data_IF_709757711122
#
_entry.id   IF_709757711122
#
_cell.length_a   1.000
_cell.length_b   1.000
_cell.length_c   1.000
_cell.angle_alpha   90.00
_cell.angle_beta   90.00
_cell.angle_gamma   90.00
#
_symmetry.space_group_name_H-M   'P 1'
#
loop_
_entity.id
_entity.type
_entity.pdbx_description
1 polymer ?
#
# COMPACT_ATOMS: atom_id res chain seq x y z
N UNK A 1 8.76 8.37 -24.81
CA UNK A 1 9.98 7.53 -24.26
C UNK A 1 9.93 6.15 -23.48
N UNK A 2 10.49 5.19 -24.32
CA UNK A 2 10.59 3.93 -24.09
C UNK A 2 11.73 3.40 -23.00
N UNK A 3 11.58 3.17 -21.66
CA UNK A 3 12.45 2.62 -21.17
C UNK A 3 13.59 2.17 -21.37
N UNK A 4 14.91 2.55 -21.02
CA UNK A 4 15.80 1.12 -21.49
C UNK A 4 15.76 0.62 -20.55
N UNK A 5 15.29 -1.12 -21.14
CA UNK A 5 15.15 -2.23 -20.03
C UNK A 5 16.23 -3.48 -20.67
N UNK A 6 17.54 -3.04 -21.08
CA UNK A 6 18.80 -3.38 -21.43
C UNK A 6 19.43 -4.49 -20.26
N UNK A 7 19.36 -3.67 -19.07
CA UNK A 7 19.73 -3.71 -17.76
C UNK A 7 18.63 -4.48 -16.81
N UNK A 8 17.44 -4.84 -17.42
CA UNK A 8 16.42 -5.68 -16.04
C UNK A 8 16.69 -6.90 -15.47
N UNK A 9 18.07 -8.02 -16.10
CA UNK A 9 18.27 -8.83 -15.15
C UNK A 9 19.63 -8.47 -14.33
N UNK A 10 20.20 -7.34 -14.62
CA UNK A 10 21.45 -6.61 -13.52
C UNK A 10 21.00 -6.81 -12.27
N UNK A 11 21.80 -7.95 -11.74
CA UNK A 11 21.54 -7.98 -10.46
C UNK A 11 21.85 -6.17 -9.37
N UNK A 12 22.55 -5.63 -10.08
CA UNK A 12 23.44 -3.98 -9.95
C UNK A 12 22.03 -3.19 -9.95
N UNK A 13 21.02 -3.35 -10.34
CA UNK A 13 20.17 -2.53 -11.04
C UNK A 13 18.65 -2.55 -9.71
N UNK A 14 19.36 -3.46 -9.12
CA UNK A 14 18.41 -3.65 -7.79
C UNK A 14 18.67 -3.54 -6.49
N UNK A 15 20.43 -3.24 -6.04
CA UNK A 15 20.80 -3.23 -5.06
C UNK A 15 20.31 -2.87 -4.41
N UNK A 16 19.64 -1.74 -4.81
CA UNK A 16 18.93 -0.57 -3.71
C UNK A 16 17.65 -1.27 -3.48
N UNK A 17 17.04 -1.83 -3.99
CA UNK A 17 16.06 -3.01 -3.05
C UNK A 17 16.14 -3.40 -2.08
N UNK A 18 17.38 -3.84 -1.44
CA UNK A 18 17.93 -4.60 -0.56
C UNK A 18 17.83 -3.88 0.55
N UNK A 19 18.35 -2.12 0.30
CA UNK A 19 18.02 -1.05 1.22
C UNK A 19 16.73 -0.74 1.53
N UNK A 20 16.11 -0.94 0.48
CA UNK A 20 14.89 -0.27 0.57
C UNK A 20 13.89 -1.43 2.04
N UNK A 21 12.99 -0.43 2.87
CA UNK A 21 12.61 -1.01 3.85
C UNK A 21 11.65 -1.83 3.24
N UNK A 22 11.79 -3.02 3.07
CA UNK A 22 10.61 -4.14 2.60
C UNK A 22 8.52 -3.80 2.92
N UNK A 23 8.51 -2.72 4.15
CA UNK A 23 7.36 -2.10 4.07
C UNK A 23 6.51 -1.23 2.95
N UNK A 24 8.11 -0.48 2.44
CA UNK A 24 7.02 0.11 1.44
C UNK A 24 7.05 -0.28 0.20
N UNK A 25 8.06 -1.21 -0.15
CA UNK A 25 7.60 -2.20 -1.62
C UNK A 25 7.06 -2.53 -1.43
N UNK A 26 6.14 -3.27 -0.66
CA UNK A 26 5.07 -4.22 -0.63
C UNK A 26 3.68 -2.96 -0.35
N UNK A 27 4.15 -1.64 -0.02
CA UNK A 27 3.18 -0.70 -0.20
C UNK A 27 2.61 -0.23 -1.71
N UNK A 28 4.21 -0.16 -2.21
CA UNK A 28 4.01 0.43 -3.75
C UNK A 28 3.41 -0.48 -4.43
N UNK A 29 3.07 -1.71 -4.43
CA UNK A 29 2.31 -3.10 -4.90
C UNK A 29 1.05 -3.02 -4.53
N UNK A 30 0.87 -2.81 -3.11
CA UNK A 30 -0.64 -2.67 -3.04
C UNK A 30 -1.67 -1.43 -3.74
N UNK A 31 -0.82 -0.07 -3.83
CA UNK A 31 -1.50 0.53 -4.23
C UNK A 31 -2.05 0.76 -5.56
N UNK A 32 -1.00 -0.24 -6.42
CA UNK A 32 -0.89 -0.42 -8.12
C UNK A 32 -1.85 -1.57 -8.23
N UNK A 33 -2.26 -2.38 -7.58
CA UNK A 33 -3.04 -2.98 -7.58
C UNK A 33 -4.85 -2.61 -7.93
N UNK A 34 -4.99 -2.88 -9.25
CA UNK A 34 -6.34 -2.30 -9.55
C UNK A 34 -8.06 -2.50 -8.80
N UNK A 35 -7.76 -3.63 -8.03
CA UNK A 35 -8.88 -4.39 -7.14
C UNK A 35 -8.80 -3.64 -6.05
N UNK A 36 -7.48 -3.20 -5.41
CA UNK A 36 -7.31 -2.48 -3.86
C UNK A 36 -7.86 -1.07 -4.32
N UNK A 37 -7.73 -0.43 -5.61
CA UNK A 37 -8.01 0.99 -5.66
C UNK A 37 -9.79 0.90 -5.83
N UNK A 38 -10.23 -0.24 -6.09
CA UNK A 38 -11.37 0.02 -6.60
C UNK A 38 -12.24 0.06 -4.70
N UNK A 39 -11.71 -1.37 -4.21
CA UNK A 39 -11.95 -1.13 -2.65
C UNK A 39 -11.73 0.10 -2.08
N UNK A 40 -10.77 0.51 -2.24
CA UNK A 40 -10.56 1.81 -1.45
C UNK A 40 -11.46 3.21 -1.84
N UNK A 41 -12.03 3.16 -3.26
CA UNK A 41 -12.42 4.19 -3.62
C UNK A 41 -14.13 4.26 -3.57
N UNK A 42 -14.75 2.76 -3.03
CA UNK A 42 -15.54 2.61 -2.37
C UNK A 42 -16.23 2.59 -0.67
N UNK A 43 -14.71 2.49 -0.54
CA UNK A 43 -14.59 3.48 1.19
C UNK A 43 -14.64 4.76 1.78
N UNK A 44 -14.20 5.73 0.18
CA UNK A 44 -14.72 6.97 -0.13
C UNK A 44 -15.94 7.47 -0.27
N UNK A 45 -16.34 6.56 -1.17
CA UNK A 45 -17.95 7.17 -1.34
C UNK A 45 -19.58 6.97 -0.44
N UNK A 46 -19.17 6.02 0.17
CA UNK A 46 -19.77 5.55 1.37
C UNK A 46 -19.80 6.23 2.60
N UNK A 47 -20.39 7.26 3.03
CA UNK A 47 -20.72 7.89 3.64
C UNK A 47 -21.42 6.76 5.34
N UNK A 48 -22.16 5.62 4.80
CA UNK A 48 -22.86 4.82 5.70
C UNK A 48 -21.54 3.39 6.33
N UNK A 49 -21.43 3.25 7.04
CA UNK A 49 -20.48 2.61 8.20
C UNK A 49 -18.87 2.60 7.55
N UNK A 50 -18.18 3.66 7.43
CA UNK A 50 -16.89 3.50 6.94
C UNK A 50 -16.09 2.88 8.00
N UNK A 51 -16.30 2.56 8.96
CA UNK A 51 -15.49 1.37 9.73
C UNK A 51 -15.49 0.14 10.01
N UNK A 52 -16.82 0.21 9.41
CA UNK A 52 -16.94 -1.89 8.64
C UNK A 52 -16.50 -2.16 7.39
N UNK A 53 -16.31 -1.23 5.88
CA UNK A 53 -16.29 -1.03 5.32
C UNK A 53 -14.43 -0.99 5.52
N UNK A 54 -13.75 -0.18 6.14
CA UNK A 54 -12.57 -0.07 6.25
C UNK A 54 -11.88 -1.03 6.91
N UNK A 55 -12.43 -2.01 7.44
CA UNK A 55 -12.01 -3.29 8.28
C UNK A 55 -12.47 -4.30 7.54
N UNK A 56 -13.14 -4.45 6.59
CA UNK A 56 -12.84 -5.11 5.23
C UNK A 56 -12.36 -5.22 4.65
N UNK A 57 -11.88 -4.32 3.87
CA UNK A 57 -10.64 -3.33 3.42
C UNK A 57 -9.31 -4.12 3.88
N UNK A 58 -9.43 -3.71 4.92
CA UNK A 58 -7.93 -4.14 5.69
C UNK A 58 -7.90 -5.41 6.04
N UNK A 59 -8.97 -6.49 6.20
CA UNK A 59 -8.93 -8.16 6.19
C UNK A 59 -8.12 -8.71 4.62
N UNK A 60 -9.15 -7.93 4.29
CA UNK A 60 -9.09 -8.27 2.75
C UNK A 60 -7.94 -8.33 2.37
N UNK A 61 -6.55 -7.67 2.32
CA UNK A 61 -5.43 -6.76 2.21
C UNK A 61 -4.01 -6.71 3.04
N UNK A 62 -4.58 -7.51 4.11
CA UNK A 62 -3.61 -7.56 5.07
C UNK A 62 -3.07 -6.48 5.83
N UNK A 63 -3.72 -5.78 5.77
CA UNK A 63 -3.59 -4.03 6.05
C UNK A 63 -3.64 -3.85 7.74
N UNK A 64 -2.24 -3.58 8.16
CA UNK A 64 -2.55 -3.40 9.81
C UNK A 64 -2.36 -1.58 10.26
N UNK A 65 -2.62 -1.18 9.74
CA UNK A 65 -2.47 0.03 10.57
C UNK A 65 -1.76 0.23 12.01
N UNK A 66 -0.99 0.12 12.62
CA UNK A 66 -0.73 0.65 13.76
C UNK A 66 -1.53 2.37 14.14
N UNK A 67 -2.35 2.35 14.91
CA UNK A 67 -3.02 3.58 15.29
C UNK A 67 -1.90 3.92 15.82
N UNK A 68 -0.72 5.60 15.90
CA UNK A 68 -0.44 6.27 16.55
C UNK A 68 -1.44 6.28 18.06
N UNK A 69 -0.27 6.13 18.94
CA UNK A 69 -1.08 6.28 20.51
C UNK A 69 -2.06 7.77 20.21
N UNK A 70 -3.32 7.24 20.71
CA UNK A 70 -3.60 9.07 20.92
C UNK A 70 -2.67 9.84 21.36
N UNK A 71 -2.15 10.99 21.15
CA UNK A 71 -1.77 11.80 21.98
C UNK A 71 -2.43 12.60 23.16
N UNK A 72 -2.30 12.10 24.30
CA UNK A 72 -3.54 12.52 25.38
C UNK A 72 -2.32 13.85 25.88
N UNK A 73 -3.42 14.57 24.97
CA UNK A 73 -2.88 16.13 25.68
C UNK A 73 -3.79 16.53 27.02
N UNK A 74 -2.96 16.80 27.73
CA UNK A 74 -3.36 16.68 28.96
C UNK A 74 -3.78 18.09 28.91
#
# INVERSE_FOLDING_TARGET
MTPDISRWRSTSTYDYLDELASPDLGWEWLRRNGDYQRDYAETRRSACDLRQLTNRVRKRWGLQFRCPPIAQRH
#
